data_IF_457408254951
#
_entry.id   IF_457408254951
#
_cell.length_a   1.000
_cell.length_b   1.000
_cell.length_c   1.000
_cell.angle_alpha   90.00
_cell.angle_beta   90.00
_cell.angle_gamma   90.00
#
_symmetry.space_group_name_H-M   'P 1'
#
loop_
_entity.id
_entity.type
_entity.pdbx_description
1 polymer ?
#
# COMPACT_ATOMS: atom_id res chain seq x y z
N UNK A 1 -65.11 -25.57 11.64
CA UNK A 1 -64.75 -26.01 12.84
C UNK A 1 -63.76 -27.17 13.12
N UNK A 2 -62.53 -26.75 12.68
CA UNK A 2 -61.13 -28.13 12.61
C UNK A 2 -60.17 -27.72 13.66
N UNK A 3 -60.62 -28.06 14.90
CA UNK A 3 -59.72 -28.19 15.99
C UNK A 3 -58.86 -29.46 16.04
N UNK A 4 -58.17 -29.58 15.76
CA UNK A 4 -56.77 -30.89 15.51
C UNK A 4 -55.45 -31.08 14.59
N UNK A 5 -55.08 -29.71 14.96
CA UNK A 5 -53.33 -29.93 14.24
C UNK A 5 -52.41 -29.43 15.15
N UNK A 6 -52.40 -29.71 16.74
CA UNK A 6 -51.74 -30.01 17.77
C UNK A 6 -50.56 -31.11 17.43
N UNK A 7 -49.48 -30.97 16.57
CA UNK A 7 -48.56 -32.11 16.53
C UNK A 7 -48.39 -32.82 17.77
N UNK A 8 -48.13 -34.07 17.26
CA UNK A 8 -47.57 -35.21 18.32
C UNK A 8 -46.48 -35.34 18.25
N UNK A 9 -45.28 -34.26 18.53
CA UNK A 9 -43.81 -34.43 19.22
C UNK A 9 -43.94 -35.59 19.79
N UNK A 10 -42.81 -36.41 19.26
CA UNK A 10 -42.54 -37.95 19.30
C UNK A 10 -41.26 -37.42 20.17
N UNK A 11 -41.32 -38.15 21.76
CA UNK A 11 -40.26 -38.20 22.30
C UNK A 11 -38.83 -38.57 21.35
N UNK A 12 -38.35 -39.29 20.83
CA UNK A 12 -37.29 -39.09 20.00
C UNK A 12 -36.84 -38.15 19.28
N UNK A 13 -37.82 -37.11 18.74
CA UNK A 13 -37.56 -35.73 18.07
C UNK A 13 -37.37 -34.65 19.22
N UNK A 14 -37.69 -34.76 20.54
CA UNK A 14 -37.96 -33.87 21.53
C UNK A 14 -35.92 -34.26 21.94
N UNK A 15 -35.86 -35.47 22.25
CA UNK A 15 -34.25 -35.73 22.54
C UNK A 15 -33.22 -35.23 21.54
N UNK A 16 -33.50 -35.40 20.14
CA UNK A 16 -32.64 -34.71 19.13
C UNK A 16 -32.69 -32.84 19.39
N UNK A 17 -33.53 -32.60 19.69
CA UNK A 17 -33.45 -31.21 19.62
C UNK A 17 -32.97 -30.73 20.84
N UNK A 18 -33.27 -31.45 22.34
CA UNK A 18 -32.20 -31.36 23.20
C UNK A 18 -31.09 -31.59 23.37
N UNK A 19 -30.27 -32.41 22.28
CA UNK A 19 -28.65 -32.50 22.05
C UNK A 19 -28.54 -31.56 21.31
N UNK A 20 -29.41 -31.15 20.36
CA UNK A 20 -28.69 -30.27 19.43
C UNK A 20 -28.60 -28.85 19.54
N UNK A 21 -29.48 -28.32 20.62
CA UNK A 21 -29.19 -27.24 21.47
C UNK A 21 -27.96 -27.42 22.51
N UNK A 22 -27.94 -28.61 23.35
CA UNK A 22 -27.10 -28.60 24.32
C UNK A 22 -25.65 -28.83 23.45
N UNK A 23 -25.30 -29.04 22.23
CA UNK A 23 -24.13 -29.33 21.65
C UNK A 23 -24.21 -27.69 20.81
N UNK A 24 -24.81 -27.60 20.63
CA UNK A 24 -25.04 -25.72 19.98
C UNK A 24 -24.60 -24.48 21.21
N UNK A 25 -25.11 -24.72 22.10
CA UNK A 25 -24.69 -24.40 23.52
C UNK A 25 -22.96 -24.23 23.82
N UNK A 26 -22.48 -25.92 24.10
CA UNK A 26 -21.45 -26.28 24.19
C UNK A 26 -20.15 -25.61 23.34
N UNK A 27 -20.91 -25.44 22.22
CA UNK A 27 -19.83 -24.90 21.00
C UNK A 27 -19.55 -23.84 21.08
N UNK A 28 -20.80 -22.68 21.48
CA UNK A 28 -20.37 -20.95 21.64
C UNK A 28 -19.53 -20.90 22.85
N UNK A 29 -19.60 -21.89 23.80
CA UNK A 29 -18.80 -21.70 25.26
C UNK A 29 -17.37 -21.99 25.28
N UNK A 30 -16.91 -22.55 23.96
CA UNK A 30 -15.39 -22.61 23.49
C UNK A 30 -15.00 -21.58 23.11
N UNK A 31 -15.74 -20.76 22.42
CA UNK A 31 -15.51 -20.08 20.79
C UNK A 31 -14.97 -18.15 21.44
N UNK A 32 -14.78 -18.50 22.85
CA UNK A 32 -13.96 -17.22 23.43
C UNK A 32 -12.50 -17.51 22.88
N UNK A 33 -11.96 -16.39 21.94
CA UNK A 33 -10.74 -16.26 21.52
C UNK A 33 -9.67 -15.51 23.07
N UNK A 34 -9.19 -15.95 23.96
CA UNK A 34 -8.42 -15.47 24.74
C UNK A 34 -7.64 -14.66 24.36
N UNK A 35 -7.53 -13.30 24.13
CA UNK A 35 -6.95 -12.24 23.54
C UNK A 35 -5.31 -12.67 24.06
N UNK A 36 -4.10 -13.62 23.95
CA UNK A 36 -3.17 -13.53 24.73
C UNK A 36 -2.45 -12.23 24.29
N UNK A 37 -2.35 -11.28 24.56
CA UNK A 37 -1.28 -10.03 24.55
C UNK A 37 -0.50 -11.04 25.99
N UNK A 38 0.15 -12.04 25.77
CA UNK A 38 1.44 -12.39 26.72
C UNK A 38 2.44 -13.65 25.99
N UNK A 39 2.30 -13.07 24.96
CA UNK A 39 3.85 -14.08 24.62
C UNK A 39 3.73 -13.92 22.89
N UNK A 40 4.60 -12.86 22.52
CA UNK A 40 5.34 -12.40 21.47
C UNK A 40 6.03 -13.28 20.67
N UNK A 41 5.61 -14.33 19.96
CA UNK A 41 6.33 -15.46 19.44
C UNK A 41 7.80 -14.10 18.36
N UNK A 42 8.69 -14.54 18.33
CA UNK A 42 9.51 -13.58 17.19
C UNK A 42 9.25 -13.58 15.82
N UNK A 43 8.30 -15.03 15.47
CA UNK A 43 7.64 -14.78 14.23
C UNK A 43 6.16 -14.13 14.16
N UNK A 44 5.55 -13.66 14.86
CA UNK A 44 4.35 -12.94 14.62
C UNK A 44 5.19 -11.41 14.65
N UNK A 45 6.02 -11.25 15.16
CA UNK A 45 6.78 -9.88 14.88
C UNK A 45 7.66 -9.48 13.75
N UNK A 46 8.44 -10.64 13.36
CA UNK A 46 8.43 -10.83 11.77
C UNK A 46 7.38 -10.63 10.89
N UNK A 47 6.41 -11.51 10.95
CA UNK A 47 5.50 -11.23 9.85
C UNK A 47 4.79 -9.88 10.19
N UNK A 48 4.73 -9.00 11.52
CA UNK A 48 3.80 -7.70 11.46
C UNK A 48 5.07 -6.78 10.73
N UNK A 49 6.55 -7.13 11.16
CA UNK A 49 7.59 -6.36 10.39
C UNK A 49 7.39 -6.62 9.30
N UNK A 50 7.13 -7.39 8.36
CA UNK A 50 6.95 -7.27 6.83
C UNK A 50 5.78 -6.78 6.28
N UNK A 51 4.47 -6.57 7.41
CA UNK A 51 3.37 -6.13 7.24
C UNK A 51 3.18 -4.56 6.97
N UNK A 52 3.93 -4.03 8.18
CA UNK A 52 4.69 -2.51 7.99
C UNK A 52 6.11 -2.44 6.84
N UNK A 53 6.45 -3.05 6.36
CA UNK A 53 7.32 -3.48 5.16
C UNK A 53 6.33 -2.91 4.02
N UNK A 54 5.48 -3.50 3.32
CA UNK A 54 4.71 -3.87 2.51
C UNK A 54 3.44 -2.77 2.97
N UNK A 55 3.45 -2.21 3.96
CA UNK A 55 2.68 -0.69 4.15
C UNK A 55 2.93 0.61 3.78
N UNK A 56 4.80 0.32 3.12
CA UNK A 56 4.97 1.92 2.05
C UNK A 56 4.35 1.97 1.07
N UNK A 57 3.49 3.63 1.84
CA UNK A 57 2.23 4.24 0.94
C UNK A 57 3.20 4.71 -0.24
N UNK A 58 2.75 3.99 -2.00
CA UNK A 58 3.58 3.88 -2.87
C UNK A 58 2.60 5.12 -3.24
N UNK A 59 4.02 6.30 -3.67
CA UNK A 59 3.60 7.55 -4.15
C UNK A 59 3.17 7.32 -5.62
N UNK A 60 2.17 7.65 -6.02
CA UNK A 60 2.03 7.33 -7.89
C UNK A 60 2.18 7.88 -8.48
N UNK A 61 2.18 9.56 -8.33
CA UNK A 61 3.20 10.52 -9.40
C UNK A 61 3.48 12.00 -8.26
N UNK A 62 4.61 12.66 -8.78
CA UNK A 62 4.57 13.83 -8.05
C UNK A 62 4.47 14.88 -9.39
N UNK A 63 3.90 15.59 -9.20
CA UNK A 63 3.60 17.06 -9.91
C UNK A 63 4.45 18.17 -8.84
N UNK A 64 5.36 18.72 -9.91
CA UNK A 64 6.00 19.73 -9.45
C UNK A 64 5.78 21.10 -10.06
N UNK A 65 5.49 21.95 -9.60
CA UNK A 65 5.06 23.43 -10.07
C UNK A 65 6.54 24.56 -9.34
N UNK A 66 7.05 25.06 -10.10
CA UNK A 66 8.16 26.24 -10.32
C UNK A 66 8.61 26.84 -11.14
N UNK A 67 10.10 27.14 -11.13
CA UNK A 67 10.45 28.05 -11.73
C UNK A 67 12.01 26.82 -12.50
N UNK A 68 12.80 27.77 -13.26
CA UNK A 68 14.21 27.06 -13.18
C UNK A 68 15.09 26.04 -12.23
N UNK A 69 14.41 26.20 -10.76
CA UNK A 69 15.16 25.34 -9.79
C UNK A 69 14.72 24.42 -10.09
N UNK A 70 13.14 23.94 -10.59
CA UNK A 70 12.69 22.83 -10.42
C UNK A 70 12.57 22.19 -11.57
N UNK A 71 12.84 22.41 -12.62
CA UNK A 71 12.57 22.94 -14.27
C UNK A 71 13.49 21.54 -14.52
N UNK A 72 12.73 20.08 -15.34
CA UNK A 72 13.99 19.35 -15.65
C UNK A 72 14.80 19.60 -17.09
N UNK A 73 13.53 20.59 -17.70
CA UNK A 73 14.06 21.17 -18.81
C UNK A 73 12.89 21.17 -19.94
N UNK A 74 11.64 21.24 -19.49
CA UNK A 74 10.44 21.06 -20.56
C UNK A 74 10.29 22.48 -20.88
N UNK A 75 11.39 24.06 -20.37
CA UNK A 75 11.50 25.44 -20.82
C UNK A 75 12.35 25.37 -22.27
N UNK A 76 13.02 24.45 -22.33
CA UNK A 76 13.80 24.32 -23.77
C UNK A 76 12.86 23.79 -24.90
N UNK A 77 11.02 23.64 -24.90
CA UNK A 77 10.71 23.31 -25.90
C UNK A 77 9.68 24.75 -26.07
N UNK A 78 9.68 25.65 -25.22
CA UNK A 78 9.46 27.17 -25.16
C UNK A 78 10.09 28.10 -26.10
N UNK A 79 9.81 28.98 -26.42
CA UNK A 79 9.87 29.76 -27.20
C UNK A 79 10.53 31.01 -25.89
N UNK A 80 11.39 30.85 -25.05
CA UNK A 80 12.46 31.54 -24.05
C UNK A 80 13.44 32.54 -24.17
N UNK A 81 13.90 33.27 -23.84
CA UNK A 81 15.18 33.90 -24.32
C UNK A 81 15.95 33.22 -23.38
N UNK A 82 15.73 32.46 -21.94
CA UNK A 82 16.62 31.91 -21.19
C UNK A 82 16.56 29.95 -21.08
N UNK A 83 17.45 29.44 -21.83
CA UNK A 83 17.65 28.44 -21.68
C UNK A 83 18.31 27.68 -21.17
N UNK A 84 18.74 26.12 -20.46
CA UNK A 84 20.01 25.73 -20.22
C UNK A 84 20.37 24.62 -20.92
N UNK A 85 19.68 24.40 -22.03
CA UNK A 85 20.10 23.50 -23.33
C UNK A 85 21.79 24.26 -23.80
N UNK A 86 22.80 24.53 -23.48
CA UNK A 86 23.64 25.74 -24.32
C UNK A 86 25.07 24.99 -22.96
N UNK A 87 26.30 25.34 -23.55
CA UNK A 87 27.61 24.58 -22.81
C UNK A 87 27.65 25.20 -21.23
N UNK A 88 28.72 24.39 -20.52
CA UNK A 88 28.57 25.16 -19.14
C UNK A 88 27.32 24.49 -18.38
N UNK A 89 26.13 24.17 -18.70
CA UNK A 89 25.20 23.33 -17.97
C UNK A 89 25.56 21.48 -18.55
N UNK A 90 25.12 21.09 -17.43
CA UNK A 90 24.85 19.44 -17.99
C UNK A 90 26.36 18.59 -17.43
N UNK A 91 27.75 19.37 -17.65
CA UNK A 91 29.06 18.72 -17.64
C UNK A 91 29.06 18.21 -16.72
N UNK A 92 28.54 17.69 -15.84
CA UNK A 92 29.16 16.77 -14.73
C UNK A 92 28.12 15.34 -14.87
N UNK A 93 27.13 15.23 -15.93
CA UNK A 93 26.39 14.02 -16.03
C UNK A 93 27.59 13.29 -17.08
N UNK A 94 27.18 12.04 -16.81
CA UNK A 94 28.26 11.06 -17.63
C UNK A 94 27.89 11.16 -19.39
N UNK A 95 27.01 11.50 -19.80
CA UNK A 95 27.16 12.25 -21.40
C UNK A 95 27.54 13.67 -21.39
N UNK A 96 27.97 14.24 -20.82
CA UNK A 96 28.72 15.92 -20.46
C UNK A 96 27.71 16.75 -21.86
N UNK A 97 26.55 15.87 -22.31
CA UNK A 97 25.63 16.87 -22.55
C UNK A 97 24.82 17.69 -21.82
N UNK A 98 24.44 18.91 -22.07
CA UNK A 98 23.70 19.84 -21.70
C UNK A 98 21.83 19.37 -21.50
N UNK A 99 21.32 18.77 -20.51
CA UNK A 99 20.17 18.10 -20.54
C UNK A 99 18.91 19.07 -20.44
N UNK A 100 18.75 20.31 -20.34
CA UNK A 100 18.10 21.09 -20.11
C UNK A 100 17.61 22.11 -18.83
N UNK A 101 18.43 21.39 -17.71
CA UNK A 101 18.37 21.65 -16.40
C UNK A 101 19.28 22.85 -16.57
N UNK A 102 18.93 23.93 -15.55
CA UNK A 102 19.88 24.88 -15.06
C UNK A 102 20.52 24.78 -13.95
N UNK A 103 21.42 23.58 -14.07
CA UNK A 103 22.17 23.02 -13.02
C UNK A 103 23.31 21.92 -13.60
N UNK A 104 24.54 21.71 -13.20
CA UNK A 104 25.06 20.84 -13.98
C UNK A 104 25.13 19.15 -13.57
N UNK A 105 23.83 18.82 -12.52
CA UNK A 105 23.39 17.74 -12.09
C UNK A 105 22.08 17.62 -12.23
N UNK A 106 21.65 16.79 -10.99
CA UNK A 106 20.05 16.89 -10.60
C UNK A 106 19.51 17.95 -10.11
N UNK A 107 18.39 18.12 -9.92
CA UNK A 107 17.72 19.38 -9.50
C UNK A 107 16.57 18.58 -8.18
N UNK A 108 15.93 19.85 -7.71
CA UNK A 108 15.64 19.05 -6.36
C UNK A 108 14.20 18.47 -6.14
N UNK A 109 13.46 18.33 -7.96
CA UNK A 109 13.09 17.80 -8.06
C UNK A 109 12.99 16.32 -7.79
N UNK A 110 14.35 16.08 -8.68
CA UNK A 110 15.09 14.53 -8.98
C UNK A 110 14.74 13.95 -7.27
N UNK A 111 15.70 14.76 -6.82
CA UNK A 111 15.49 13.89 -5.36
C UNK A 111 14.57 13.83 -4.74
N UNK A 112 13.42 14.23 -4.87
CA UNK A 112 12.07 14.13 -4.32
C UNK A 112 11.69 12.69 -5.00
N UNK A 113 11.44 12.67 -6.33
CA UNK A 113 11.16 11.32 -7.24
C UNK A 113 12.02 10.05 -6.70
N UNK A 114 13.25 10.16 -6.18
CA UNK A 114 14.78 9.45 -6.03
C UNK A 114 14.02 8.79 -4.81
N UNK A 115 13.56 9.44 -3.64
CA UNK A 115 13.51 9.44 -2.34
C UNK A 115 12.15 8.62 -2.18
N UNK A 116 11.07 9.08 -2.86
CA UNK A 116 9.47 8.93 -2.74
C UNK A 116 9.22 7.93 -3.70
N UNK A 117 9.80 7.82 -4.59
CA UNK A 117 9.71 7.00 -5.88
C UNK A 117 10.18 5.90 -6.71
N UNK A 118 11.28 5.82 -6.43
CA UNK A 118 12.02 4.49 -7.04
C UNK A 118 12.40 3.58 -5.68
N UNK A 119 11.66 4.01 -4.68
CA UNK A 119 11.54 2.80 -3.83
C UNK A 119 10.03 1.71 -4.24
N UNK A 120 9.67 2.04 -5.44
CA UNK A 120 8.95 1.19 -6.65
C UNK A 120 9.82 0.40 -7.25
N UNK A 121 9.53 -1.01 -7.45
CA UNK A 121 10.28 -1.83 -8.35
C UNK A 121 9.23 -1.74 -9.29
N UNK A 122 9.66 -0.07 -10.20
CA UNK A 122 9.27 -0.22 -10.99
C UNK A 122 9.61 -1.26 -12.61
N UNK A 123 8.23 -2.70 -12.66
CA UNK A 123 8.68 -2.80 -13.84
C UNK A 123 8.82 -2.49 -15.10
N UNK A 124 10.34 -2.13 -15.26
CA UNK A 124 11.08 -1.67 -16.73
C UNK A 124 9.63 -2.40 -17.70
N UNK A 125 9.29 -2.24 -17.94
CA UNK A 125 8.02 -2.53 -19.53
C UNK A 125 9.31 -1.99 -20.62
N UNK A 126 9.79 -3.13 -21.48
CA UNK A 126 10.53 -3.02 -22.68
C UNK A 126 9.75 -2.45 -23.50
#
# INVERSE_FOLDING_TARGET
MDTAAMGRFRLPELLIIVLAVVLSVVAMASAVPVPAKLCETNETVAAAMQQRRQQQKKVAAVLVFGDSIVDPGNNNNLHTMIKANHALYGKDFINHVPTGRFSNGLVPSDFIVIVYVERMPISKST
#
